data_IF_748210710287
#
_entry.id   IF_748210710287
#
_cell.length_a   1.000
_cell.length_b   1.000
_cell.length_c   1.000
_cell.angle_alpha   90.00
_cell.angle_beta   90.00
_cell.angle_gamma   90.00
#
_symmetry.space_group_name_H-M   'P 1'
#
loop_
_entity.id
_entity.type
_entity.pdbx_description
1 polymer ?
#
# COMPACT_ATOMS: atom_id res chain seq x y z
N UNK A 1 8.31 -30.93 -16.28
CA UNK A 1 7.34 -30.10 -15.32
C UNK A 1 8.53 -29.44 -14.04
N UNK A 2 9.05 -28.72 -14.43
CA UNK A 2 10.29 -27.99 -13.58
C UNK A 2 9.84 -26.64 -13.79
N UNK A 3 9.37 -26.06 -14.73
CA UNK A 3 9.38 -25.04 -14.77
C UNK A 3 7.92 -24.11 -14.64
N UNK A 4 7.19 -25.20 -14.31
CA UNK A 4 5.78 -24.45 -13.96
C UNK A 4 5.22 -24.54 -12.95
N UNK A 5 6.05 -25.29 -11.94
CA UNK A 5 5.87 -25.24 -10.57
C UNK A 5 6.71 -24.02 -9.53
N UNK A 6 8.10 -23.41 -10.56
CA UNK A 6 8.50 -22.26 -10.29
C UNK A 6 7.85 -21.37 -10.55
N UNK A 7 7.26 -21.23 -11.48
CA UNK A 7 6.27 -19.45 -11.63
C UNK A 7 5.38 -19.88 -10.79
N UNK A 8 4.45 -20.49 -10.55
CA UNK A 8 3.14 -20.82 -9.89
C UNK A 8 3.85 -20.63 -8.08
N UNK A 9 5.27 -19.92 -8.19
CA UNK A 9 5.67 -20.21 -6.48
C UNK A 9 5.91 -18.58 -6.33
N UNK A 10 6.97 -18.15 -7.59
CA UNK A 10 7.30 -17.00 -7.70
C UNK A 10 6.52 -15.93 -7.47
N UNK A 11 4.92 -16.29 -8.12
CA UNK A 11 4.23 -15.45 -8.35
C UNK A 11 3.38 -14.55 -7.38
N UNK A 12 2.95 -15.48 -5.77
CA UNK A 12 2.77 -15.32 -4.67
C UNK A 12 3.55 -14.51 -4.05
N UNK A 13 5.07 -14.83 -3.72
CA UNK A 13 5.83 -14.73 -3.37
C UNK A 13 6.43 -12.88 -3.63
N UNK A 14 6.35 -12.67 -4.99
CA UNK A 14 6.32 -11.28 -5.50
C UNK A 14 5.14 -10.43 -4.95
N UNK A 15 4.13 -10.92 -4.77
CA UNK A 15 2.96 -10.03 -4.28
C UNK A 15 2.90 -9.41 -2.64
N UNK A 16 3.29 -10.44 -1.58
CA UNK A 16 4.40 -10.54 -0.41
C UNK A 16 5.05 -9.73 -0.10
N UNK A 17 6.20 -9.77 -0.85
CA UNK A 17 7.14 -8.59 -1.09
C UNK A 17 6.87 -7.32 -1.37
N UNK A 18 6.09 -7.19 -2.60
CA UNK A 18 5.59 -5.84 -3.06
C UNK A 18 4.55 -5.66 -1.68
N UNK A 19 3.77 -6.13 -1.01
CA UNK A 19 2.57 -5.77 0.28
C UNK A 19 3.64 -5.43 1.63
N UNK A 20 4.56 -6.01 1.59
CA UNK A 20 5.09 -5.85 3.02
C UNK A 20 5.96 -4.70 3.10
N UNK A 21 6.55 -3.35 2.44
CA UNK A 21 7.15 -2.36 2.48
C UNK A 21 5.60 -1.54 3.32
N UNK A 22 4.71 -1.83 2.60
CA UNK A 22 3.23 -0.90 2.88
C UNK A 22 2.81 -1.06 3.99
N UNK A 23 2.82 -2.29 4.30
CA UNK A 23 2.38 -3.28 6.09
C UNK A 23 3.24 -2.77 6.99
N UNK A 24 4.56 -2.43 6.49
CA UNK A 24 5.37 -2.03 7.99
C UNK A 24 5.15 -0.60 7.98
N UNK A 25 5.19 -0.08 6.90
CA UNK A 25 5.03 1.85 6.96
C UNK A 25 4.03 1.87 7.51
N UNK A 26 3.13 1.16 7.76
CA UNK A 26 1.76 1.40 8.57
C UNK A 26 1.88 0.90 9.92
N UNK A 27 2.14 -0.12 10.41
CA UNK A 27 2.65 -0.71 11.35
C UNK A 27 3.62 -0.16 12.22
N UNK A 28 4.82 0.34 11.61
CA UNK A 28 5.86 1.10 12.17
C UNK A 28 5.52 2.47 12.67
N UNK A 29 4.55 2.95 11.95
CA UNK A 29 4.35 4.68 12.03
C UNK A 29 3.81 4.50 13.63
N UNK A 30 2.96 3.79 13.97
CA UNK A 30 2.07 3.87 14.95
C UNK A 30 3.71 4.35 16.63
N UNK A 31 4.37 3.81 16.23
CA UNK A 31 5.51 3.83 17.73
C UNK A 31 6.28 4.94 16.84
N UNK A 32 5.96 5.72 15.62
CA UNK A 32 6.46 6.67 15.42
C UNK A 32 6.36 7.73 15.67
N UNK A 33 4.54 7.97 16.09
CA UNK A 33 4.05 8.95 15.96
C UNK A 33 4.84 10.06 17.59
N UNK A 34 5.25 9.68 18.30
CA UNK A 34 5.84 10.62 19.53
C UNK A 34 6.86 11.52 18.88
N UNK A 35 7.57 10.67 18.09
CA UNK A 35 8.94 11.56 17.43
C UNK A 35 8.45 12.41 15.81
N UNK A 36 6.98 11.79 15.43
CA UNK A 36 6.22 13.38 14.38
C UNK A 36 6.02 14.33 15.24
N UNK A 37 5.58 14.49 16.59
CA UNK A 37 5.01 15.27 17.45
C UNK A 37 6.24 16.23 17.62
N UNK A 38 7.34 15.97 18.12
CA UNK A 38 8.68 16.37 18.26
C UNK A 38 9.39 17.24 17.35
N UNK A 39 9.13 16.12 15.80
CA UNK A 39 9.91 17.13 14.99
C UNK A 39 8.79 17.88 14.25
N UNK A 40 7.78 17.83 14.22
CA UNK A 40 7.17 19.02 13.77
C UNK A 40 7.01 20.06 14.95
N UNK A 41 7.21 20.17 16.10
CA UNK A 41 6.66 20.47 17.03
C UNK A 41 4.97 20.68 17.00
N UNK A 42 3.96 19.67 16.90
CA UNK A 42 2.80 19.99 17.11
C UNK A 42 1.67 18.68 18.09
N UNK A 43 0.94 19.64 18.41
CA UNK A 43 0.25 18.37 19.25
C UNK A 43 -0.16 16.73 19.14
N UNK A 44 -0.41 16.05 20.12
CA UNK A 44 -0.57 14.53 19.70
C UNK A 44 -1.90 13.99 19.16
N UNK A 45 -2.87 15.30 19.02
CA UNK A 45 -3.72 15.28 18.42
C UNK A 45 -3.45 15.71 16.36
N UNK A 46 -2.61 16.41 16.69
CA UNK A 46 -2.18 16.97 14.88
C UNK A 46 -1.81 15.39 14.70
N UNK A 47 -0.77 15.04 15.11
CA UNK A 47 0.07 13.84 14.61
C UNK A 47 -0.58 12.73 14.51
N UNK A 48 -1.59 12.62 15.30
CA UNK A 48 -2.99 11.57 14.91
C UNK A 48 -3.91 11.69 13.33
N UNK A 49 -3.77 12.73 13.19
CA UNK A 49 -4.74 12.98 11.78
C UNK A 49 -3.92 12.45 10.78
N UNK A 50 -2.37 11.87 10.94
CA UNK A 50 -1.54 11.53 9.70
C UNK A 50 -2.09 10.17 9.55
N UNK A 51 -2.27 9.51 10.74
CA UNK A 51 -2.82 8.01 10.22
C UNK A 51 -4.66 8.28 9.87
N UNK A 52 -5.68 9.30 10.09
CA UNK A 52 -6.42 9.14 9.79
C UNK A 52 -6.60 9.96 8.37
N UNK A 53 -5.89 10.44 8.17
CA UNK A 53 -5.82 10.90 6.32
C UNK A 53 -4.79 9.85 5.45
N UNK A 54 -4.16 8.93 6.21
CA UNK A 54 -3.72 7.41 5.30
C UNK A 54 -5.02 6.92 5.42
N UNK A 55 -6.04 6.43 6.40
CA UNK A 55 -7.22 5.99 5.74
C UNK A 55 -8.11 6.45 5.28
N UNK A 56 -8.33 7.81 5.09
CA UNK A 56 -9.35 8.32 4.51
C UNK A 56 -8.62 8.27 2.63
N UNK A 57 -7.20 8.57 2.26
CA UNK A 57 -6.49 7.77 0.68
C UNK A 57 -7.06 6.56 0.66
N UNK A 58 -6.73 5.18 1.36
CA UNK A 58 -7.18 4.09 1.14
C UNK A 58 -8.79 4.06 1.07
N UNK A 59 -9.70 4.22 1.82
CA UNK A 59 -11.01 4.22 1.39
C UNK A 59 -11.47 5.04 0.16
N UNK A 60 -11.38 6.90 0.29
CA UNK A 60 -11.26 7.12 -1.25
C UNK A 60 -10.95 6.49 -2.53
N UNK A 61 -10.03 5.91 -2.83
CA UNK A 61 -9.59 5.75 -3.69
C UNK A 61 -9.55 4.14 -3.98
N UNK A 62 -10.51 3.22 -2.98
CA UNK A 62 -11.03 2.12 -3.72
C UNK A 62 -11.82 1.72 -4.44
N UNK A 63 -12.58 2.82 -4.47
CA UNK A 63 -13.61 2.73 -4.94
C UNK A 63 -13.83 3.02 -6.36
N UNK A 64 -12.67 4.13 -6.74
CA UNK A 64 -11.93 4.16 -8.22
C UNK A 64 -11.06 3.26 -8.60
N UNK A 65 -10.50 2.78 -7.95
CA UNK A 65 -9.12 1.95 -8.78
C UNK A 65 -9.55 0.49 -9.46
N UNK A 66 -11.10 -0.11 -8.42
CA UNK A 66 -11.60 -1.24 -9.20
C UNK A 66 -11.71 -0.48 -10.85
N UNK A 67 -12.59 0.10 -11.50
CA UNK A 67 -12.24 0.52 -12.86
C UNK A 67 -11.42 0.80 -13.75
N UNK A 68 -10.62 1.58 -13.00
CA UNK A 68 -9.02 1.91 -13.47
C UNK A 68 -7.99 0.77 -13.19
N UNK A 69 -8.23 -0.13 -12.59
CA UNK A 69 -7.27 -1.76 -12.68
C UNK A 69 -7.83 -2.33 -14.08
N UNK A 70 -8.98 -2.93 -14.14
CA UNK A 70 -9.69 -3.42 -15.06
C UNK A 70 -9.42 -2.60 -16.80
N UNK A 71 -9.17 -1.13 -16.83
CA UNK A 71 -9.33 -0.57 -18.03
C UNK A 71 -7.74 -0.54 -18.15
N UNK A 72 -6.78 0.04 -17.75
CA UNK A 72 -5.09 0.23 -17.66
C UNK A 72 -4.74 -0.90 -17.52
N UNK A 73 -4.98 -2.34 -17.04
CA UNK A 73 -4.25 -3.44 -16.64
C UNK A 73 -3.26 -3.37 -15.33
N UNK A 74 -4.11 -4.20 -14.54
CA UNK A 74 -3.35 -4.65 -12.95
C UNK A 74 -1.84 -4.25 -12.72
N UNK A 75 -1.30 -4.86 -13.86
CA UNK A 75 0.40 -5.15 -13.42
C UNK A 75 0.56 -3.39 -13.34
N UNK A 76 -0.01 -2.29 -14.10
CA UNK A 76 0.79 -0.84 -14.60
C UNK A 76 -0.12 -0.30 -13.81
N UNK A 77 -0.88 -0.86 -13.40
CA UNK A 77 -1.44 0.05 -11.49
C UNK A 77 -0.98 -0.21 -10.40
N UNK A 78 -0.30 -1.59 -10.47
CA UNK A 78 0.65 -1.98 -9.14
C UNK A 78 1.86 -1.00 -9.35
N UNK A 79 2.50 -1.22 -10.28
CA UNK A 79 4.05 -0.64 -10.40
C UNK A 79 3.82 0.71 -10.66
N UNK A 80 2.64 1.22 -11.12
CA UNK A 80 2.42 3.23 -10.71
C UNK A 80 2.05 3.41 -9.31
N UNK A 81 1.67 2.64 -8.70
CA UNK A 81 1.06 2.88 -7.28
C UNK A 81 2.60 3.00 -6.46
N UNK A 82 3.05 1.88 -6.76
CA UNK A 82 4.71 1.41 -5.78
C UNK A 82 5.49 2.87 -6.51
N UNK A 83 5.74 3.09 -7.41
CA UNK A 83 6.47 4.17 -7.82
C UNK A 83 6.36 5.76 -7.36
N UNK A 84 4.51 5.51 -7.65
CA UNK A 84 3.93 6.82 -6.19
C UNK A 84 4.56 7.23 -4.87
N UNK A 85 4.21 5.65 -4.24
CA UNK A 85 4.48 5.28 -2.74
C UNK A 85 6.20 5.98 -1.97
N UNK A 86 7.18 5.34 -3.02
CA UNK A 86 8.51 5.52 -3.06
C UNK A 86 8.78 7.31 -3.34
N UNK A 87 8.16 7.87 -4.42
CA UNK A 87 8.29 9.26 -4.43
C UNK A 87 7.51 9.71 -3.05
N UNK A 88 6.52 9.56 -2.75
CA UNK A 88 6.34 10.23 -1.82
C UNK A 88 6.25 9.98 -0.78
N UNK A 89 6.62 8.91 -0.01
CA UNK A 89 7.96 8.20 1.11
C UNK A 89 9.25 9.15 1.58
N UNK A 90 9.66 9.65 -0.05
CA UNK A 90 10.97 10.23 -0.06
C UNK A 90 10.49 11.91 0.42
N UNK A 91 9.42 11.92 -0.17
CA UNK A 91 8.75 13.89 -0.08
C UNK A 91 8.75 13.93 1.16
N UNK A 92 8.04 12.71 2.02
CA UNK A 92 7.43 12.90 3.30
C UNK A 92 8.74 12.80 4.21
N UNK A 93 9.92 12.37 4.09
CA UNK A 93 11.09 12.26 4.82
C UNK A 93 11.77 13.54 4.86
N UNK A 94 11.60 14.56 3.46
CA UNK A 94 12.61 15.68 2.87
C UNK A 94 11.24 16.68 3.46
N UNK A 95 10.35 16.96 4.10
CA UNK A 95 9.60 17.70 4.75
C UNK A 95 9.80 18.30 5.58
N UNK A 96 9.57 19.74 6.34
CA UNK A 96 9.77 19.74 7.28
C UNK A 96 8.25 20.92 7.47
N UNK A 97 6.89 20.46 6.71
CA UNK A 97 5.70 20.95 7.46
C UNK A 97 4.95 20.00 7.52
N UNK A 98 4.27 19.97 8.70
CA UNK A 98 2.65 19.18 8.55
C UNK A 98 2.65 18.94 7.69
N UNK A 99 1.87 20.02 7.47
CA UNK A 99 0.51 19.99 6.41
C UNK A 99 1.33 19.16 5.10
N UNK A 100 2.23 19.53 4.59
CA UNK A 100 2.89 18.42 3.20
C UNK A 100 3.29 16.91 3.54
N UNK A 101 3.49 16.94 5.13
CA UNK A 101 3.51 15.52 5.50
C UNK A 101 2.32 14.79 5.67
N UNK A 102 0.81 15.12 5.81
CA UNK A 102 -0.62 14.89 6.25
C UNK A 102 -1.23 14.74 4.48
N UNK A 103 -0.80 15.40 3.68
CA UNK A 103 -1.08 15.30 2.19
C UNK A 103 0.04 14.33 1.44
N UNK A 104 1.19 14.04 2.33
CA UNK A 104 2.31 12.34 1.77
C UNK A 104 1.20 11.28 2.75
N UNK A 105 0.58 11.35 3.79
CA UNK A 105 0.23 10.58 4.39
C UNK A 105 -1.27 10.20 3.75
N UNK A 106 -1.74 10.69 3.05
CA UNK A 106 -3.45 10.58 2.26
C UNK A 106 -2.59 9.77 0.77
N UNK A 107 -1.64 10.12 0.40
CA UNK A 107 -1.42 10.12 -0.89
C UNK A 107 -0.58 8.38 -0.58
N UNK A 108 0.20 8.37 0.44
CA UNK A 108 0.41 6.82 0.21
C UNK A 108 -0.68 5.85 0.84
N UNK A 109 -1.41 6.75 1.39
CA UNK A 109 -3.23 5.46 1.48
C UNK A 109 -3.61 5.36 0.36
N UNK A 110 -4.07 5.83 -0.59
CA UNK A 110 -4.60 5.66 -2.17
C UNK A 110 -3.95 4.76 -2.89
N UNK A 111 -2.17 4.43 -2.57
CA UNK A 111 -1.72 2.99 -3.06
C UNK A 111 -1.88 1.98 -2.33
N UNK A 112 -2.60 1.93 -1.39
CA UNK A 112 -2.69 0.56 -0.22
C UNK A 112 -3.77 0.24 -1.29
N UNK A 113 -5.19 0.95 -1.58
CA UNK A 113 -6.11 0.53 -2.09
C UNK A 113 -6.05 -0.27 -3.49
N UNK A 114 -4.45 0.43 -4.02
CA UNK A 114 -3.76 -0.56 -5.64
C UNK A 114 -3.70 -1.97 -5.66
N UNK A 115 -2.96 -2.43 -4.29
CA UNK A 115 -3.12 -3.86 -3.30
C UNK A 115 -4.24 -4.17 -3.24
N UNK A 116 -5.21 -4.18 -2.57
CA UNK A 116 -6.48 -4.63 -2.14
C UNK A 116 -7.40 -4.93 -3.35
N UNK A 117 -7.21 -4.10 -4.28
CA UNK A 117 -8.16 -4.33 -5.52
C UNK A 117 -7.15 -4.97 -6.94
N UNK A 118 -6.37 -4.57 -7.14
CA UNK A 118 -5.58 -5.14 -8.23
C UNK A 118 -4.35 -6.62 -7.95
N UNK A 119 -3.76 -6.35 -6.68
CA UNK A 119 -3.04 -7.30 -6.20
C UNK A 119 -4.19 -8.56 -6.15
N UNK A 120 -5.35 -8.61 -5.31
CA UNK A 120 -6.13 -9.43 -4.95
C UNK A 120 -7.07 -9.95 -6.59
N UNK A 121 -7.20 -9.53 -7.10
CA UNK A 121 -7.79 -9.78 -8.61
C UNK A 121 -7.00 -10.80 -9.49
N UNK A 122 -5.49 -9.41 -9.31
CA UNK A 122 -4.50 -10.88 -10.01
C UNK A 122 -4.17 -12.04 -9.17
N UNK A 123 -4.26 -12.32 -7.77
CA UNK A 123 -4.43 -14.02 -7.39
C UNK A 123 -5.79 -14.81 -7.71
N UNK A 124 -6.92 -14.02 -7.55
CA UNK A 124 -7.79 -14.76 -8.11
C UNK A 124 -8.03 -15.04 -9.36
N UNK A 125 -7.18 -14.30 -10.62
CA UNK A 125 -7.27 -14.44 -11.76
C UNK A 125 -6.14 -15.86 -12.29
N UNK A 126 -4.87 -15.82 -11.64
CA UNK A 126 -4.01 -16.76 -11.92
C UNK A 126 -3.71 -18.07 -11.15
N UNK A 127 -4.73 -18.38 -9.60
CA UNK A 127 -4.58 -18.98 -9.36
C UNK A 127 -5.70 -20.03 -9.21
N UNK A 128 -5.72 -21.67 -9.16
CA UNK A 128 -6.92 -22.39 -8.44
C UNK A 128 -7.81 -21.74 -7.20
N UNK A 129 -8.48 -21.82 -7.28
CA UNK A 129 -9.24 -21.34 -5.82
C UNK A 129 -8.76 -21.87 -4.53
N UNK A 130 -8.40 -23.27 -4.34
CA UNK A 130 -7.56 -23.25 -2.97
C UNK A 130 -6.41 -22.98 -3.07
N UNK A 131 -5.59 -22.71 -3.84
CA UNK A 131 -4.54 -21.83 -3.93
C UNK A 131 -4.48 -20.52 -3.48
N UNK A 132 -5.47 -19.93 -4.18
CA UNK A 132 -5.87 -18.67 -3.72
C UNK A 132 -6.08 -17.69 -2.39
N UNK A 133 -6.91 -19.00 -2.38
CA UNK A 133 -7.16 -18.91 -0.87
C UNK A 133 -6.57 -19.42 0.46
N UNK A 134 -5.31 -19.86 0.12
CA UNK A 134 -4.22 -20.07 0.92
C UNK A 134 -3.49 -18.77 0.45
N UNK A 135 -3.16 -18.16 -0.47
CA UNK A 135 -2.09 -17.19 -0.51
C UNK A 135 -2.78 -15.94 0.29
N UNK A 136 -3.95 -15.79 -0.06
CA UNK A 136 -5.17 -14.76 0.67
C UNK A 136 -4.49 -14.96 1.66
N UNK A 137 -4.86 -15.84 2.84
CA UNK A 137 -4.76 -16.14 4.45
C UNK A 137 -3.37 -15.83 4.34
N UNK A 138 -2.02 -16.02 3.92
CA UNK A 138 -1.18 -15.44 4.36
C UNK A 138 -0.36 -14.27 4.10
N UNK A 139 -1.66 -13.15 3.53
CA UNK A 139 -1.11 -11.91 3.37
C UNK A 139 -2.54 -10.93 4.36
N UNK A 140 -2.99 -11.76 4.83
CA UNK A 140 -3.75 -11.16 6.07
C UNK A 140 -3.52 -11.35 7.33
#
# INVERSE_FOLDING_TARGET
MSRSKKITLLFPLSLILYELPLYLSNNLFLPALPEVTKSFHVTNATAQLSIAFWFLGASAFQVILGPLSDHYGRKKILLSGEALFLCVTLLCSLTHSILWFLVGRFFQGCVVSTILIAGYATIHEFMETEQAVKTISWMG
#
